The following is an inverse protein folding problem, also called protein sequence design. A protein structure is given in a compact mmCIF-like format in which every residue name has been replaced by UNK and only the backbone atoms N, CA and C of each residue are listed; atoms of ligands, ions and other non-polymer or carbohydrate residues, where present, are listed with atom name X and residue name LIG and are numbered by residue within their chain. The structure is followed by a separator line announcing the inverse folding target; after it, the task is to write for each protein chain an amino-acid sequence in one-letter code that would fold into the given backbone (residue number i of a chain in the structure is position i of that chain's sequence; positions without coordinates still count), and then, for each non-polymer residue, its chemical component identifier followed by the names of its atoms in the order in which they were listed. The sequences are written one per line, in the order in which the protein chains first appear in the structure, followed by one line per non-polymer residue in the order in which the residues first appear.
data_IF_554570182567
#
_entry.id   IF_554570182567
#
_cell.length_a   1.000
_cell.length_b   1.000
_cell.length_c   1.000
_cell.angle_alpha   90.00
_cell.angle_beta   90.00
_cell.angle_gamma   90.00
#
_symmetry.space_group_name_H-M   'P 1'
#
loop_
_entity.id
_entity.type
_entity.pdbx_description
1 polymer ?
2 polymer ?
3 water ?
#
# COMPACT_ATOMS: atom_id res chain seq x y z
N UNK A 1 -17.41 6.25 29.63
CA UNK A 1 -17.27 7.44 28.82
C UNK A 1 -17.07 6.95 27.38
N UNK A 2 -15.93 6.40 26.90
CA UNK A 2 -15.85 5.92 25.52
C UNK A 2 -16.64 4.64 25.34
N UNK A 3 -17.54 4.54 24.36
CA UNK A 3 -18.42 3.40 24.09
C UNK A 3 -17.62 2.16 23.74
N UNK A 4 -18.18 1.00 23.95
CA UNK A 4 -17.54 -0.24 23.56
C UNK A 4 -18.53 -1.08 22.82
N UNK A 5 -18.22 -1.59 21.64
CA UNK A 5 -19.18 -2.35 20.89
C UNK A 5 -18.56 -3.69 20.61
N UNK A 6 -19.35 -4.68 20.26
CA UNK A 6 -18.78 -5.99 19.98
C UNK A 6 -19.27 -6.50 18.63
N UNK A 7 -18.65 -7.54 18.09
CA UNK A 7 -19.10 -8.18 16.86
C UNK A 7 -19.00 -9.67 17.15
N UNK A 8 -19.99 -10.50 16.92
CA UNK A 8 -19.83 -11.92 17.08
C UNK A 8 -19.61 -12.32 15.65
N UNK A 9 -18.44 -12.83 15.34
CA UNK A 9 -18.06 -13.16 13.97
C UNK A 9 -18.53 -14.58 13.60
N UNK A 10 -18.85 -14.87 12.33
CA UNK A 10 -19.24 -16.21 11.90
C UNK A 10 -18.55 -16.54 10.58
N UNK A 11 -18.13 -17.78 10.30
CA UNK A 11 -17.50 -18.15 9.03
C UNK A 11 -18.52 -19.12 8.48
N UNK A 12 -19.21 -18.80 7.39
CA UNK A 12 -20.31 -19.54 6.81
C UNK A 12 -21.26 -20.07 7.85
N UNK A 13 -21.68 -19.23 8.77
CA UNK A 13 -22.62 -19.66 9.81
C UNK A 13 -22.06 -20.40 11.03
N UNK A 14 -20.84 -20.96 11.02
CA UNK A 14 -20.24 -21.51 12.23
C UNK A 14 -19.74 -20.35 13.07
N UNK A 15 -20.15 -20.18 14.32
CA UNK A 15 -19.61 -19.17 15.22
C UNK A 15 -18.12 -19.29 15.50
N UNK A 16 -17.48 -18.14 15.39
CA UNK A 16 -16.04 -18.10 15.51
C UNK A 16 -15.53 -17.35 16.71
N UNK A 17 -16.13 -16.32 17.28
CA UNK A 17 -15.53 -15.65 18.42
C UNK A 17 -16.06 -14.23 18.47
N UNK A 18 -15.76 -13.45 19.50
CA UNK A 18 -16.27 -12.10 19.64
C UNK A 18 -15.10 -11.16 19.65
N UNK A 19 -15.20 -10.10 18.84
CA UNK A 19 -14.21 -9.03 18.83
C UNK A 19 -14.90 -7.84 19.51
N UNK A 20 -14.32 -7.09 20.43
CA UNK A 20 -15.01 -5.95 21.01
C UNK A 20 -14.06 -4.78 20.83
N UNK A 21 -14.59 -3.56 20.66
CA UNK A 21 -13.86 -2.39 20.22
C UNK A 21 -14.10 -1.24 21.19
N UNK A 22 -13.09 -0.45 21.48
CA UNK A 22 -13.26 0.72 22.30
C UNK A 22 -13.31 1.82 21.27
N UNK A 23 -14.31 2.69 21.22
CA UNK A 23 -14.37 3.71 20.21
C UNK A 23 -13.87 4.97 20.85
N UNK A 24 -12.91 5.68 20.23
CA UNK A 24 -12.36 6.86 20.84
C UNK A 24 -13.26 8.07 20.58
N UNK A 25 -14.39 8.09 21.27
CA UNK A 25 -15.34 9.17 21.11
C UNK A 25 -14.86 10.46 21.72
N UNK A 26 -13.85 10.43 22.57
CA UNK A 26 -13.33 11.65 23.12
C UNK A 26 -12.42 12.40 22.17
N UNK A 27 -11.96 11.82 21.05
CA UNK A 27 -11.16 12.52 20.06
C UNK A 27 -11.83 12.52 18.72
N UNK A 28 -12.53 11.45 18.32
CA UNK A 28 -13.17 11.40 16.99
C UNK A 28 -14.68 11.17 17.16
N UNK A 29 -15.45 12.06 17.82
CA UNK A 29 -16.79 11.76 18.30
C UNK A 29 -17.87 11.44 17.29
N UNK A 30 -17.79 12.09 16.15
CA UNK A 30 -18.80 11.94 15.15
C UNK A 30 -18.50 10.62 14.46
N UNK A 31 -17.24 10.27 14.18
CA UNK A 31 -16.87 8.98 13.61
C UNK A 31 -17.23 7.85 14.54
N UNK A 32 -16.92 7.96 15.84
CA UNK A 32 -17.25 6.94 16.81
C UNK A 32 -18.75 6.80 16.95
N UNK A 33 -19.58 7.85 17.00
CA UNK A 33 -21.05 7.71 17.06
C UNK A 33 -21.64 6.96 15.87
N UNK A 34 -21.14 7.20 14.66
CA UNK A 34 -21.59 6.50 13.45
C UNK A 34 -21.28 5.01 13.55
N UNK A 35 -20.11 4.55 14.03
CA UNK A 35 -19.88 3.13 14.14
C UNK A 35 -20.73 2.63 15.27
N UNK A 36 -20.90 3.38 16.38
CA UNK A 36 -21.69 2.87 17.48
C UNK A 36 -23.15 2.64 17.08
N UNK A 37 -23.76 3.66 16.48
CA UNK A 37 -25.13 3.57 16.05
C UNK A 37 -25.36 2.53 14.97
N UNK A 38 -24.37 2.24 14.09
CA UNK A 38 -24.56 1.25 13.05
C UNK A 38 -24.43 -0.12 13.67
N UNK A 39 -23.65 -0.26 14.74
CA UNK A 39 -23.53 -1.53 15.42
C UNK A 39 -24.82 -1.84 16.14
N UNK A 40 -25.49 -0.88 16.83
CA UNK A 40 -26.73 -1.16 17.57
C UNK A 40 -27.90 -1.36 16.61
N UNK A 41 -27.86 -0.69 15.47
CA UNK A 41 -28.92 -0.84 14.49
C UNK A 41 -30.09 0.05 14.92
N UNK A 42 -29.84 0.94 15.89
CA UNK A 42 -30.89 1.77 16.44
C UNK A 42 -31.45 2.72 15.37
N UNK A 43 -30.73 3.14 14.34
CA UNK A 43 -31.29 4.03 13.34
C UNK A 43 -31.97 3.22 12.26
N UNK A 44 -32.25 1.94 12.42
CA UNK A 44 -32.93 1.14 11.42
C UNK A 44 -32.03 0.31 10.51
N UNK A 45 -30.78 0.69 10.28
CA UNK A 45 -29.94 -0.07 9.37
C UNK A 45 -28.58 -0.24 10.01
N UNK A 46 -27.81 -1.24 9.55
CA UNK A 46 -26.50 -1.47 10.15
C UNK A 46 -25.73 -2.70 9.71
N UNK A 47 -24.71 -2.99 10.55
CA UNK A 47 -23.71 -4.01 10.36
C UNK A 47 -24.16 -5.40 10.57
N UNK A 48 -25.13 -5.70 11.43
CA UNK A 48 -25.57 -7.07 11.70
C UNK A 48 -25.93 -7.81 10.43
N UNK A 49 -25.14 -8.82 10.07
CA UNK A 49 -25.42 -9.64 8.90
C UNK A 49 -24.70 -9.13 7.69
N UNK A 50 -23.73 -8.23 7.87
CA UNK A 50 -22.93 -7.83 6.75
C UNK A 50 -21.65 -8.68 6.87
N UNK A 51 -20.78 -8.70 5.86
CA UNK A 51 -19.63 -9.55 5.93
C UNK A 51 -18.34 -8.78 5.68
N UNK A 52 -17.19 -9.39 5.90
CA UNK A 52 -15.94 -8.72 5.59
C UNK A 52 -15.71 -9.08 4.15
N UNK A 53 -15.82 -8.12 3.26
CA UNK A 53 -15.70 -8.46 1.86
C UNK A 53 -14.27 -8.44 1.39
N UNK A 54 -13.26 -7.98 2.13
CA UNK A 54 -11.91 -7.88 1.58
C UNK A 54 -10.95 -8.12 2.70
N UNK A 55 -10.20 -9.25 2.78
CA UNK A 55 -9.35 -9.56 3.92
C UNK A 55 -7.98 -9.79 3.35
N UNK A 56 -6.98 -9.00 3.69
CA UNK A 56 -5.66 -9.19 3.14
C UNK A 56 -4.77 -9.54 4.27
N UNK A 57 -4.34 -10.79 4.39
CA UNK A 57 -3.37 -11.24 5.38
C UNK A 57 -2.13 -10.38 5.59
N UNK A 58 -2.02 -9.80 6.77
CA UNK A 58 -0.87 -9.03 7.16
C UNK A 58 -1.10 -7.56 6.90
N UNK A 59 -2.32 -7.18 6.53
CA UNK A 59 -2.58 -5.78 6.27
C UNK A 59 -3.83 -5.47 7.08
N UNK A 60 -5.02 -5.92 6.63
CA UNK A 60 -6.26 -5.59 7.31
C UNK A 60 -7.42 -6.39 6.80
N UNK A 61 -8.51 -6.39 7.58
CA UNK A 61 -9.80 -6.99 7.32
C UNK A 61 -10.75 -5.83 7.07
N UNK A 62 -11.49 -5.72 5.97
CA UNK A 62 -12.41 -4.64 5.69
C UNK A 62 -13.81 -5.17 5.54
N UNK A 63 -14.75 -4.39 6.05
CA UNK A 63 -16.13 -4.79 6.03
C UNK A 63 -17.01 -3.55 6.16
N UNK A 64 -18.29 -3.77 6.40
CA UNK A 64 -19.17 -2.67 6.60
C UNK A 64 -20.02 -2.28 5.42
N UNK A 65 -19.93 -2.95 4.27
CA UNK A 65 -20.80 -2.55 3.16
C UNK A 65 -22.13 -3.25 3.33
N UNK A 66 -23.04 -2.66 4.06
CA UNK A 66 -24.29 -3.37 4.25
C UNK A 66 -25.22 -3.06 3.11
N UNK A 67 -25.00 -2.13 2.14
CA UNK A 67 -26.02 -1.99 1.11
C UNK A 67 -25.71 -2.81 -0.14
N UNK A 68 -24.47 -2.84 -0.61
CA UNK A 68 -24.08 -3.57 -1.81
C UNK A 68 -23.22 -4.79 -1.54
N UNK A 69 -22.71 -4.95 -0.32
CA UNK A 69 -21.97 -6.12 0.09
C UNK A 69 -20.70 -6.36 -0.66
N UNK A 70 -20.09 -5.37 -1.32
CA UNK A 70 -18.84 -5.60 -2.05
C UNK A 70 -17.95 -4.39 -2.10
N UNK A 71 -18.00 -3.49 -1.15
CA UNK A 71 -17.12 -2.35 -1.17
C UNK A 71 -17.62 -1.21 -2.04
N UNK A 72 -18.74 -1.30 -2.76
CA UNK A 72 -19.15 -0.15 -3.54
C UNK A 72 -20.21 0.69 -2.85
N UNK A 73 -20.70 0.23 -1.68
CA UNK A 73 -21.78 0.88 -0.99
C UNK A 73 -21.54 1.14 0.48
N UNK A 74 -22.63 1.11 1.24
CA UNK A 74 -22.66 1.44 2.64
C UNK A 74 -23.17 2.88 2.79
N UNK A 75 -23.65 3.28 3.97
CA UNK A 75 -24.07 4.66 4.17
C UNK A 75 -23.89 5.04 5.62
N UNK A 76 -23.77 6.31 5.97
CA UNK A 76 -23.53 6.68 7.34
C UNK A 76 -24.83 7.02 8.03
N UNK A 77 -24.83 7.35 9.33
CA UNK A 77 -26.06 7.76 9.97
C UNK A 77 -26.31 9.26 9.73
N UNK A 78 -25.47 9.93 8.93
CA UNK A 78 -25.63 11.35 8.67
C UNK A 78 -26.02 11.57 7.22
N UNK A 79 -26.16 10.51 6.45
CA UNK A 79 -26.42 10.58 5.02
C UNK A 79 -25.48 9.55 4.42
N UNK A 80 -25.24 9.53 3.12
CA UNK A 80 -24.36 8.49 2.58
C UNK A 80 -22.90 8.70 2.89
N UNK A 81 -22.41 9.94 3.04
CA UNK A 81 -21.00 10.19 3.27
C UNK A 81 -20.75 11.40 4.16
N UNK A 82 -19.64 11.54 4.88
CA UNK A 82 -19.36 12.71 5.68
C UNK A 82 -17.90 13.02 5.73
N UNK A 83 -17.53 14.12 6.37
CA UNK A 83 -16.15 14.61 6.34
C UNK A 83 -15.17 13.76 7.14
N UNK A 84 -13.89 13.98 6.90
CA UNK A 84 -12.87 13.34 7.65
C UNK A 84 -12.81 14.25 8.85
N UNK A 85 -13.18 13.63 9.97
CA UNK A 85 -13.31 14.36 11.20
C UNK A 85 -12.02 15.00 11.64
N UNK A 86 -10.95 14.21 11.66
CA UNK A 86 -9.65 14.72 12.02
C UNK A 86 -8.71 13.56 11.87
N UNK A 87 -7.41 13.82 12.06
CA UNK A 87 -6.40 12.80 11.97
C UNK A 87 -5.51 12.83 13.19
N UNK A 88 -6.08 12.92 14.39
CA UNK A 88 -5.27 12.95 15.60
C UNK A 88 -4.55 11.62 15.80
N UNK A 89 -5.30 10.50 15.73
CA UNK A 89 -4.77 9.17 16.00
C UNK A 89 -4.14 8.53 14.77
N UNK A 90 -3.10 7.73 14.95
CA UNK A 90 -2.38 7.20 13.80
C UNK A 90 -2.49 5.69 13.81
N UNK A 91 -2.09 5.06 12.72
CA UNK A 91 -2.19 3.63 12.54
C UNK A 91 -0.93 3.08 13.18
N UNK A 92 -0.97 2.75 14.46
CA UNK A 92 0.22 2.33 15.17
C UNK A 92 0.46 0.84 15.28
N UNK A 93 -0.53 0.03 14.97
CA UNK A 93 -0.31 -1.38 15.14
C UNK A 93 -1.58 -2.15 14.89
N UNK A 94 -1.53 -3.46 15.11
CA UNK A 94 -2.65 -4.36 14.94
C UNK A 94 -3.80 -3.92 15.80
N UNK A 95 -5.02 -4.16 15.42
CA UNK A 95 -6.11 -3.87 16.31
C UNK A 95 -6.63 -2.47 16.12
N UNK A 96 -5.93 -1.57 15.43
CA UNK A 96 -6.46 -0.23 15.17
C UNK A 96 -7.62 -0.33 14.17
N UNK A 97 -8.67 0.43 14.40
CA UNK A 97 -9.90 0.39 13.66
C UNK A 97 -9.90 1.74 13.02
N UNK A 98 -9.98 1.71 11.70
CA UNK A 98 -9.85 2.91 10.92
C UNK A 98 -10.92 2.95 9.85
N UNK A 99 -11.27 4.12 9.34
CA UNK A 99 -12.34 4.27 8.36
C UNK A 99 -11.85 4.10 6.91
N UNK A 100 -12.60 3.33 6.12
CA UNK A 100 -12.22 3.15 4.72
C UNK A 100 -12.87 4.33 4.05
N UNK A 101 -12.45 4.63 2.83
CA UNK A 101 -13.02 5.77 2.14
C UNK A 101 -12.66 5.65 0.68
N UNK A 102 -13.16 6.58 -0.14
CA UNK A 102 -12.89 6.57 -1.56
C UNK A 102 -12.24 7.91 -1.90
N UNK A 103 -11.27 8.26 -1.07
CA UNK A 103 -10.58 9.54 -1.13
C UNK A 103 -11.03 10.38 0.05
N UNK A 104 -10.69 11.66 0.20
CA UNK A 104 -11.03 12.48 1.36
C UNK A 104 -12.50 12.84 1.47
N UNK A 105 -13.02 12.99 2.68
CA UNK A 105 -14.39 13.37 2.97
C UNK A 105 -15.44 12.50 2.30
N UNK A 106 -15.15 11.20 2.26
CA UNK A 106 -16.06 10.23 1.67
C UNK A 106 -16.34 9.09 2.65
N UNK A 107 -16.34 9.34 3.95
CA UNK A 107 -16.59 8.28 4.95
C UNK A 107 -18.03 7.84 4.94
N UNK A 108 -18.34 6.54 5.04
CA UNK A 108 -19.71 6.07 5.03
C UNK A 108 -19.82 5.11 6.18
N UNK A 109 -19.79 3.82 5.85
CA UNK A 109 -19.82 2.86 6.92
C UNK A 109 -18.70 1.84 6.88
N UNK A 110 -17.91 1.79 5.82
CA UNK A 110 -16.85 0.82 5.71
C UNK A 110 -15.73 1.24 6.61
N UNK A 111 -15.16 0.23 7.24
CA UNK A 111 -14.09 0.35 8.23
C UNK A 111 -13.11 -0.77 7.90
N UNK A 112 -11.91 -0.76 8.49
CA UNK A 112 -11.01 -1.89 8.34
C UNK A 112 -10.30 -2.04 9.68
N UNK A 113 -9.94 -3.26 10.03
CA UNK A 113 -9.24 -3.55 11.29
C UNK A 113 -7.86 -3.89 10.80
N UNK A 114 -6.83 -3.18 11.25
CA UNK A 114 -5.48 -3.44 10.86
C UNK A 114 -4.96 -4.68 11.53
N UNK A 115 -4.11 -5.49 10.90
CA UNK A 115 -3.48 -6.62 11.57
C UNK A 115 -1.97 -6.41 11.48
N UNK A 116 -1.55 -5.15 11.23
CA UNK A 116 -0.16 -4.83 11.18
C UNK A 116 -0.09 -3.34 11.35
N UNK A 117 1.11 -2.80 11.47
CA UNK A 117 1.33 -1.37 11.56
C UNK A 117 1.27 -0.90 10.13
N UNK A 118 0.37 0.05 9.86
CA UNK A 118 0.27 0.56 8.53
C UNK A 118 0.43 2.07 8.47
N UNK A 119 1.56 2.59 8.89
CA UNK A 119 1.87 4.02 8.86
C UNK A 119 1.61 4.68 7.53
N UNK A 120 1.68 4.02 6.36
CA UNK A 120 1.37 4.71 5.11
C UNK A 120 -0.05 5.22 4.99
N UNK A 121 -0.93 4.79 5.89
CA UNK A 121 -2.33 5.16 5.80
C UNK A 121 -2.62 6.40 6.58
N UNK A 122 -1.69 6.77 7.45
CA UNK A 122 -1.78 7.97 8.25
C UNK A 122 -2.01 9.22 7.42
N UNK A 123 -2.95 10.00 7.94
CA UNK A 123 -3.31 11.23 7.28
C UNK A 123 -4.30 10.97 6.16
N UNK A 124 -4.59 9.72 5.82
CA UNK A 124 -5.53 9.45 4.73
C UNK A 124 -6.77 8.71 5.20
N UNK A 125 -6.85 8.10 6.39
CA UNK A 125 -8.04 7.36 6.82
C UNK A 125 -8.21 7.73 8.26
N UNK A 126 -9.42 8.09 8.73
CA UNK A 126 -9.55 8.53 10.11
C UNK A 126 -9.44 7.31 11.00
N UNK A 127 -8.64 7.27 12.06
CA UNK A 127 -8.60 6.16 13.02
C UNK A 127 -9.59 6.55 14.10
N UNK A 128 -10.46 5.68 14.59
CA UNK A 128 -11.43 6.06 15.61
C UNK A 128 -11.66 5.01 16.66
N UNK A 129 -10.90 3.91 16.76
CA UNK A 129 -11.15 2.88 17.74
C UNK A 129 -10.04 1.84 17.72
N UNK A 130 -10.02 0.87 18.64
CA UNK A 130 -9.04 -0.22 18.62
C UNK A 130 -9.72 -1.43 19.22
N UNK A 131 -9.29 -2.63 18.85
CA UNK A 131 -9.74 -3.89 19.40
C UNK A 131 -9.41 -3.83 20.87
N UNK A 132 -10.32 -4.31 21.68
CA UNK A 132 -10.20 -4.36 23.13
C UNK A 132 -9.97 -5.84 23.46
N UNK A 133 -10.93 -6.72 23.14
CA UNK A 133 -10.89 -8.15 23.41
C UNK A 133 -10.94 -8.82 22.04
N UNK A 134 -10.32 -9.96 21.71
CA UNK A 134 -10.61 -10.67 20.44
C UNK A 134 -9.64 -10.55 19.29
N UNK A 135 -8.38 -10.18 19.51
CA UNK A 135 -7.49 -9.91 18.38
C UNK A 135 -7.09 -11.22 17.73
N UNK A 136 -6.99 -12.32 18.45
CA UNK A 136 -6.72 -13.59 17.84
C UNK A 136 -7.91 -14.04 17.02
N UNK A 137 -9.13 -13.52 17.23
CA UNK A 137 -10.28 -13.83 16.35
C UNK A 137 -10.06 -13.04 15.06
N UNK A 138 -9.51 -11.83 15.14
CA UNK A 138 -9.21 -11.06 13.92
C UNK A 138 -8.09 -11.76 13.17
N UNK A 139 -7.04 -12.20 13.85
CA UNK A 139 -5.93 -12.94 13.26
C UNK A 139 -6.42 -14.20 12.61
N UNK A 140 -7.15 -15.08 13.28
CA UNK A 140 -7.71 -16.27 12.62
C UNK A 140 -8.51 -15.96 11.36
N UNK A 141 -9.25 -14.84 11.31
CA UNK A 141 -9.99 -14.42 10.13
C UNK A 141 -9.08 -14.27 8.94
N UNK A 142 -7.82 -13.89 9.13
CA UNK A 142 -6.93 -13.67 7.99
C UNK A 142 -6.81 -14.88 7.10
N UNK A 143 -6.88 -16.03 7.71
CA UNK A 143 -6.74 -17.23 6.91
C UNK A 143 -7.78 -17.48 5.85
N UNK A 144 -8.90 -16.80 5.95
CA UNK A 144 -9.95 -16.97 4.98
C UNK A 144 -9.84 -15.87 3.92
N UNK A 145 -8.76 -15.07 3.80
CA UNK A 145 -8.65 -14.02 2.81
C UNK A 145 -7.53 -14.30 1.81
N UNK A 146 -7.07 -13.33 1.01
CA UNK A 146 -6.02 -13.60 0.01
C UNK A 146 -5.21 -12.36 -0.31
N UNK A 147 -4.09 -12.40 -1.05
CA UNK A 147 -3.31 -11.22 -1.44
C UNK A 147 -4.15 -10.08 -2.01
N UNK A 148 -5.12 -10.41 -2.88
CA UNK A 148 -5.97 -9.41 -3.49
C UNK A 148 -7.23 -9.12 -2.69
N UNK A 149 -7.48 -9.81 -1.60
CA UNK A 149 -8.59 -9.45 -0.76
C UNK A 149 -9.74 -10.40 -0.81
N UNK A 150 -9.91 -11.11 -1.88
CA UNK A 150 -11.01 -12.01 -2.05
C UNK A 150 -11.03 -13.00 -0.89
N UNK A 151 -12.15 -13.28 -0.25
CA UNK A 151 -12.14 -14.22 0.86
C UNK A 151 -12.65 -15.56 0.37
N UNK A 152 -12.27 -16.65 1.01
CA UNK A 152 -12.66 -17.97 0.56
C UNK A 152 -13.98 -18.46 1.12
N UNK A 153 -14.47 -17.91 2.20
CA UNK A 153 -15.67 -18.37 2.86
C UNK A 153 -16.39 -17.07 3.19
N UNK A 154 -17.66 -17.11 3.53
CA UNK A 154 -18.39 -15.89 3.83
C UNK A 154 -18.05 -15.56 5.27
N UNK A 155 -17.52 -14.38 5.66
CA UNK A 155 -17.21 -14.08 7.06
C UNK A 155 -18.20 -13.01 7.50
N UNK A 156 -19.13 -13.27 8.41
CA UNK A 156 -20.18 -12.31 8.75
C UNK A 156 -20.11 -11.81 10.16
N UNK A 157 -20.72 -10.65 10.29
CA UNK A 157 -20.95 -10.04 11.59
C UNK A 157 -22.27 -10.72 11.97
N UNK A 158 -22.25 -11.83 12.71
CA UNK A 158 -23.48 -12.53 13.07
C UNK A 158 -24.39 -11.68 13.96
N UNK A 159 -23.82 -10.99 14.93
CA UNK A 159 -24.57 -10.10 15.80
C UNK A 159 -23.58 -9.03 16.20
N UNK A 160 -24.05 -7.86 16.62
CA UNK A 160 -23.22 -6.78 17.09
C UNK A 160 -24.10 -5.89 17.92
N UNK A 161 -23.49 -5.13 18.82
CA UNK A 161 -24.23 -4.23 19.68
C UNK A 161 -23.29 -3.46 20.57
N UNK A 162 -23.86 -2.77 21.55
CA UNK A 162 -23.07 -2.00 22.46
C UNK A 162 -23.01 -2.76 23.76
N UNK A 163 -21.88 -2.73 24.43
CA UNK A 163 -21.64 -3.42 25.70
C UNK A 163 -21.68 -2.40 26.82
N UNK A 164 -20.95 -1.33 26.59
CA UNK A 164 -20.82 -0.22 27.51
C UNK A 164 -20.66 1.03 26.61
N UNK B 1 18.50 -8.53 -27.54
CA UNK B 1 17.58 -7.68 -28.29
C UNK B 1 17.00 -6.80 -27.20
N UNK B 2 16.31 -7.34 -26.20
CA UNK B 2 15.90 -6.51 -25.07
C UNK B 2 17.15 -6.07 -24.34
N UNK B 3 17.36 -4.78 -24.05
CA UNK B 3 18.62 -4.28 -23.48
C UNK B 3 18.87 -4.90 -22.13
N UNK B 4 20.10 -5.02 -21.67
CA UNK B 4 20.37 -5.49 -20.33
C UNK B 4 21.21 -4.38 -19.76
N UNK B 5 20.83 -3.63 -18.73
CA UNK B 5 21.67 -2.57 -18.14
C UNK B 5 22.14 -3.02 -16.76
N UNK B 6 23.08 -2.35 -16.09
CA UNK B 6 23.52 -2.83 -14.79
C UNK B 6 23.71 -1.67 -13.83
N UNK B 7 23.75 -1.96 -12.53
CA UNK B 7 24.00 -0.96 -11.51
C UNK B 7 25.08 -1.59 -10.63
N UNK B 8 26.17 -0.94 -10.28
CA UNK B 8 27.08 -1.45 -9.28
C UNK B 8 26.69 -0.66 -8.06
N UNK B 9 26.36 -1.31 -6.94
CA UNK B 9 25.80 -0.67 -5.76
C UNK B 9 26.88 -0.47 -4.74
N UNK B 10 26.82 0.57 -3.92
CA UNK B 10 27.78 0.75 -2.86
C UNK B 10 27.03 1.28 -1.65
N UNK B 11 27.37 0.83 -0.44
CA UNK B 11 26.75 1.27 0.81
C UNK B 11 27.83 2.17 1.33
N UNK B 12 27.59 3.44 1.64
CA UNK B 12 28.62 4.40 2.05
C UNK B 12 29.98 4.17 1.42
N UNK B 13 30.01 4.11 0.10
CA UNK B 13 31.26 3.94 -0.60
C UNK B 13 31.77 2.51 -0.62
N UNK B 14 31.42 1.65 0.33
CA UNK B 14 31.81 0.24 0.32
C UNK B 14 31.04 -0.52 -0.75
N UNK B 15 31.63 -1.03 -1.82
CA UNK B 15 30.87 -1.66 -2.88
C UNK B 15 30.21 -2.93 -2.41
N UNK B 16 28.94 -3.02 -2.77
CA UNK B 16 28.14 -4.16 -2.39
C UNK B 16 28.24 -4.98 -3.67
N UNK B 17 27.32 -4.94 -4.63
CA UNK B 17 27.48 -5.78 -5.81
C UNK B 17 26.76 -5.20 -6.99
N UNK B 18 26.64 -5.96 -8.07
CA UNK B 18 26.01 -5.53 -9.30
C UNK B 18 24.65 -6.16 -9.43
N UNK B 19 23.67 -5.40 -9.93
CA UNK B 19 22.34 -5.89 -10.26
C UNK B 19 22.28 -5.69 -11.76
N UNK B 20 21.67 -6.56 -12.56
CA UNK B 20 21.56 -6.29 -13.99
C UNK B 20 20.13 -6.58 -14.29
N UNK B 21 19.55 -5.80 -15.19
CA UNK B 21 18.13 -5.80 -15.47
C UNK B 21 17.91 -6.14 -16.90
N UNK B 22 16.78 -6.76 -17.21
CA UNK B 22 16.38 -6.95 -18.57
C UNK B 22 15.30 -5.90 -18.72
N UNK B 23 15.29 -5.12 -19.79
CA UNK B 23 14.32 -4.07 -19.93
C UNK B 23 13.45 -4.57 -21.06
N UNK B 24 12.15 -4.60 -20.87
CA UNK B 24 11.24 -5.17 -21.83
C UNK B 24 10.85 -4.13 -22.85
N UNK B 25 11.83 -3.90 -23.70
CA UNK B 25 11.70 -2.96 -24.78
C UNK B 25 10.66 -3.38 -25.81
N UNK B 26 10.40 -4.66 -25.99
CA UNK B 26 9.42 -5.12 -26.98
C UNK B 26 7.95 -4.87 -26.62
N UNK B 27 7.70 -4.60 -25.34
CA UNK B 27 6.37 -4.33 -24.86
C UNK B 27 6.29 -2.90 -24.38
N UNK B 28 7.35 -2.28 -23.82
CA UNK B 28 7.30 -0.89 -23.36
C UNK B 28 8.46 -0.05 -23.90
N UNK B 29 8.58 0.17 -25.21
CA UNK B 29 9.82 0.64 -25.81
C UNK B 29 10.25 2.03 -25.35
N UNK B 30 9.29 2.91 -25.08
CA UNK B 30 9.61 4.27 -24.72
C UNK B 30 10.06 4.29 -23.28
N UNK B 31 9.41 3.55 -22.37
CA UNK B 31 9.83 3.52 -20.98
C UNK B 31 11.17 2.82 -20.83
N UNK B 32 11.40 1.74 -21.58
CA UNK B 32 12.64 0.99 -21.51
C UNK B 32 13.79 1.87 -21.98
N UNK B 33 13.65 2.61 -23.09
CA UNK B 33 14.67 3.51 -23.59
C UNK B 33 14.98 4.59 -22.58
N UNK B 34 14.05 5.28 -21.96
CA UNK B 34 14.33 6.26 -20.92
C UNK B 34 15.33 5.77 -19.90
N UNK B 35 15.12 4.55 -19.36
CA UNK B 35 15.94 3.94 -18.35
C UNK B 35 17.26 3.58 -18.95
N UNK B 36 17.32 3.02 -20.17
CA UNK B 36 18.60 2.67 -20.80
C UNK B 36 19.44 3.94 -20.97
N UNK B 37 18.87 4.98 -21.54
CA UNK B 37 19.58 6.21 -21.84
C UNK B 37 20.15 6.87 -20.59
N UNK B 38 19.41 6.76 -19.49
CA UNK B 38 19.83 7.31 -18.21
C UNK B 38 20.86 6.42 -17.54
N UNK B 39 20.88 5.13 -17.84
CA UNK B 39 21.92 4.26 -17.35
C UNK B 39 23.22 4.48 -18.08
N UNK B 40 23.23 4.94 -19.32
CA UNK B 40 24.50 5.09 -19.98
C UNK B 40 25.03 6.49 -19.81
N UNK B 41 24.17 7.44 -19.50
CA UNK B 41 24.62 8.82 -19.38
C UNK B 41 24.84 9.46 -20.73
N UNK B 42 24.29 8.90 -21.81
CA UNK B 42 24.56 9.40 -23.14
C UNK B 42 23.89 10.70 -23.51
N UNK B 43 23.02 11.22 -22.70
CA UNK B 43 22.40 12.47 -23.05
C UNK B 43 23.06 13.45 -22.10
N UNK B 44 24.06 13.09 -21.29
CA UNK B 44 24.70 14.05 -20.39
C UNK B 44 24.15 14.12 -18.96
N UNK B 45 23.14 13.32 -18.61
CA UNK B 45 22.62 13.26 -17.24
C UNK B 45 22.14 11.85 -17.03
N UNK B 46 22.01 11.36 -15.81
CA UNK B 46 21.55 10.00 -15.62
C UNK B 46 21.80 9.55 -14.20
N UNK B 47 21.73 8.26 -13.99
CA UNK B 47 21.78 7.63 -12.70
C UNK B 47 23.11 7.57 -12.00
N UNK B 48 24.29 7.51 -12.59
CA UNK B 48 25.53 7.29 -11.86
C UNK B 48 25.76 8.33 -10.81
N UNK B 49 25.92 7.90 -9.57
CA UNK B 49 26.16 8.80 -8.46
C UNK B 49 24.89 9.12 -7.71
N UNK B 50 23.72 8.71 -8.23
CA UNK B 50 22.47 8.98 -7.56
C UNK B 50 22.30 7.89 -6.51
N UNK B 51 21.30 8.02 -5.62
CA UNK B 51 21.13 7.09 -4.52
C UNK B 51 19.72 6.50 -4.53
N UNK B 52 19.56 5.44 -3.75
CA UNK B 52 18.24 4.93 -3.48
C UNK B 52 17.80 5.67 -2.22
N UNK B 53 16.71 6.40 -2.33
CA UNK B 53 16.34 7.30 -1.23
C UNK B 53 15.21 6.72 -0.42
N UNK B 54 14.52 5.68 -0.87
CA UNK B 54 13.39 5.16 -0.11
C UNK B 54 13.48 3.64 -0.18
N UNK B 55 13.80 2.93 0.90
CA UNK B 55 13.83 1.48 0.90
C UNK B 55 12.88 1.02 1.99
N UNK B 56 11.84 0.25 1.65
CA UNK B 56 10.91 -0.24 2.63
C UNK B 56 11.07 -1.74 2.47
N UNK B 57 11.74 -2.38 3.43
CA UNK B 57 12.01 -3.81 3.42
C UNK B 57 10.81 -4.64 3.06
N UNK B 58 10.83 -5.66 2.22
CA UNK B 58 9.65 -6.47 1.92
C UNK B 58 8.63 -5.78 1.05
N UNK B 59 9.01 -4.68 0.40
CA UNK B 59 8.13 -3.94 -0.48
C UNK B 59 9.00 -3.53 -1.66
N UNK B 60 9.88 -2.53 -1.56
CA UNK B 60 10.68 -2.10 -2.69
C UNK B 60 11.79 -1.17 -2.31
N UNK B 61 12.74 -1.00 -3.24
CA UNK B 61 13.86 -0.07 -3.14
C UNK B 61 13.59 0.99 -4.21
N UNK B 62 13.52 2.29 -3.92
CA UNK B 62 13.17 3.29 -4.88
C UNK B 62 14.32 4.22 -5.10
N UNK B 63 14.65 4.58 -6.34
CA UNK B 63 15.77 5.46 -6.58
C UNK B 63 15.53 6.27 -7.83
N UNK B 64 16.55 6.95 -8.32
CA UNK B 64 16.44 7.65 -9.58
C UNK B 64 16.23 9.13 -9.50
N UNK B 65 16.11 9.72 -8.34
CA UNK B 65 16.08 11.16 -8.31
C UNK B 65 17.53 11.57 -8.22
N UNK B 66 18.02 12.03 -9.38
CA UNK B 66 19.37 12.48 -9.49
C UNK B 66 19.34 13.99 -9.59
N UNK B 67 18.21 14.71 -9.58
CA UNK B 67 18.33 16.14 -9.52
C UNK B 67 18.15 16.58 -8.08
N UNK B 68 17.04 16.33 -7.40
CA UNK B 68 16.89 16.81 -6.03
C UNK B 68 17.32 15.81 -4.98
N UNK B 69 17.59 14.57 -5.37
CA UNK B 69 18.08 13.52 -4.50
C UNK B 69 17.21 13.15 -3.32
N UNK B 70 16.04 13.72 -3.18
CA UNK B 70 15.23 13.41 -2.04
C UNK B 70 13.95 12.75 -2.47
N UNK B 71 13.63 12.72 -3.76
CA UNK B 71 12.43 12.10 -4.25
C UNK B 71 11.52 13.10 -4.89
N UNK B 72 11.92 14.35 -4.96
CA UNK B 72 11.07 15.36 -5.58
C UNK B 72 11.62 15.73 -6.95
N UNK B 73 12.58 15.02 -7.51
CA UNK B 73 13.15 15.41 -8.76
C UNK B 73 13.18 14.26 -9.75
N UNK B 74 14.25 14.22 -10.52
CA UNK B 74 14.36 13.37 -11.69
C UNK B 74 13.81 14.10 -12.91
N UNK B 75 14.23 13.69 -14.10
CA UNK B 75 13.77 14.23 -15.37
C UNK B 75 14.07 13.11 -16.34
N UNK B 76 13.19 12.95 -17.29
CA UNK B 76 13.37 11.94 -18.29
C UNK B 76 14.09 12.54 -19.46
N UNK B 77 14.41 11.64 -20.40
CA UNK B 77 15.08 12.04 -21.61
C UNK B 77 14.07 12.69 -22.53
N UNK B 78 12.77 12.86 -22.28
CA UNK B 78 11.92 13.56 -23.25
C UNK B 78 11.58 14.97 -22.85
N UNK B 79 12.01 15.41 -21.67
CA UNK B 79 11.62 16.71 -21.18
C UNK B 79 10.72 16.48 -19.96
N UNK B 80 11.36 16.55 -18.79
CA UNK B 80 10.81 16.28 -17.48
C UNK B 80 9.91 15.05 -17.39
N UNK B 81 8.60 15.05 -17.71
CA UNK B 81 7.77 13.90 -17.41
C UNK B 81 6.84 13.37 -18.49
N UNK B 82 6.85 12.07 -18.82
CA UNK B 82 6.00 11.51 -19.87
C UNK B 82 4.86 10.62 -19.43
N UNK B 83 4.07 10.23 -20.39
CA UNK B 83 2.85 9.48 -20.23
C UNK B 83 3.04 8.00 -19.94
N UNK B 84 2.02 7.42 -19.32
CA UNK B 84 2.07 6.03 -18.97
C UNK B 84 1.82 5.33 -20.27
N UNK B 85 2.90 4.78 -20.77
CA UNK B 85 2.89 4.03 -22.00
C UNK B 85 1.86 2.94 -22.08
N UNK B 86 1.74 2.08 -21.08
CA UNK B 86 0.79 0.99 -21.10
C UNK B 86 0.92 0.21 -19.83
N UNK B 87 0.09 -0.81 -19.61
CA UNK B 87 0.06 -1.55 -18.36
C UNK B 87 -0.08 -3.04 -18.61
N UNK B 88 0.54 -3.47 -19.68
CA UNK B 88 0.56 -4.86 -20.09
C UNK B 88 1.15 -5.78 -19.01
N UNK B 89 2.21 -5.29 -18.38
CA UNK B 89 2.96 -6.14 -17.48
C UNK B 89 2.49 -5.81 -16.07
N UNK B 90 2.41 -6.86 -15.25
CA UNK B 90 1.90 -6.75 -13.92
C UNK B 90 3.06 -6.83 -12.92
N UNK B 91 2.85 -6.55 -11.65
CA UNK B 91 3.91 -6.57 -10.65
C UNK B 91 3.73 -7.93 -10.09
N UNK B 92 4.17 -8.96 -10.83
CA UNK B 92 3.98 -10.33 -10.37
C UNK B 92 4.92 -10.85 -9.27
N UNK B 93 6.02 -10.23 -8.87
CA UNK B 93 6.89 -10.89 -7.92
C UNK B 93 8.06 -10.02 -7.54
N UNK B 94 9.01 -10.50 -6.72
CA UNK B 94 10.30 -9.88 -6.46
C UNK B 94 11.03 -9.73 -7.77
N UNK B 95 11.71 -8.62 -8.03
CA UNK B 95 12.48 -8.54 -9.26
C UNK B 95 11.96 -7.50 -10.20
N UNK B 96 10.65 -7.19 -10.14
CA UNK B 96 10.01 -6.28 -11.08
C UNK B 96 10.56 -4.89 -10.93
N UNK B 97 11.01 -4.37 -12.05
CA UNK B 97 11.53 -3.02 -12.12
C UNK B 97 10.33 -2.29 -12.68
N UNK B 98 9.86 -1.30 -11.92
CA UNK B 98 8.71 -0.48 -12.28
C UNK B 98 8.95 1.02 -12.09
N UNK B 99 8.13 1.89 -12.70
CA UNK B 99 8.24 3.34 -12.69
C UNK B 99 7.54 4.04 -11.55
N UNK B 100 8.21 4.88 -10.77
CA UNK B 100 7.50 5.59 -9.72
C UNK B 100 6.90 6.82 -10.38
N UNK B 101 5.96 7.52 -9.73
CA UNK B 101 5.29 8.63 -10.36
C UNK B 101 4.59 9.42 -9.28
N UNK B 102 3.87 10.45 -9.70
CA UNK B 102 3.04 11.22 -8.81
C UNK B 102 1.67 11.24 -9.46
N UNK B 103 1.09 10.07 -9.76
CA UNK B 103 -0.22 10.00 -10.39
C UNK B 103 -0.08 9.65 -11.86
N UNK B 104 -1.12 9.61 -12.72
CA UNK B 104 -1.02 9.18 -14.12
C UNK B 104 -0.22 10.11 -15.00
N UNK B 105 0.63 9.60 -15.86
CA UNK B 105 1.42 10.37 -16.79
C UNK B 105 2.39 11.35 -16.16
N UNK B 106 3.04 10.97 -15.05
CA UNK B 106 4.04 11.82 -14.47
C UNK B 106 5.40 11.12 -14.41
N UNK B 107 5.66 10.21 -15.34
CA UNK B 107 6.90 9.44 -15.34
C UNK B 107 8.10 10.32 -15.63
N UNK B 108 9.10 10.36 -14.76
CA UNK B 108 10.32 11.10 -15.04
C UNK B 108 11.43 10.08 -15.04
N UNK B 109 12.16 9.97 -13.94
CA UNK B 109 13.27 9.05 -13.90
C UNK B 109 13.24 8.08 -12.75
N UNK B 110 12.38 8.31 -11.75
CA UNK B 110 12.41 7.49 -10.55
C UNK B 110 11.76 6.16 -10.80
N UNK B 111 12.42 5.13 -10.30
CA UNK B 111 12.01 3.76 -10.52
C UNK B 111 11.96 3.03 -9.19
N UNK B 112 11.37 1.84 -9.10
CA UNK B 112 11.52 1.07 -7.88
C UNK B 112 11.67 -0.36 -8.27
N UNK B 113 12.31 -1.14 -7.42
CA UNK B 113 12.56 -2.54 -7.70
C UNK B 113 11.80 -3.22 -6.61
N UNK B 114 10.81 -4.04 -6.94
CA UNK B 114 9.99 -4.80 -6.01
C UNK B 114 10.73 -5.91 -5.30
N UNK B 115 10.66 -6.02 -3.99
CA UNK B 115 11.20 -7.19 -3.33
C UNK B 115 10.08 -8.11 -2.90
N UNK B 116 8.84 -7.79 -3.26
CA UNK B 116 7.66 -8.57 -2.93
C UNK B 116 6.73 -8.54 -4.12
N UNK B 117 5.61 -9.23 -4.09
CA UNK B 117 4.70 -9.25 -5.21
C UNK B 117 3.80 -8.12 -4.79
N UNK B 118 3.63 -7.07 -5.62
CA UNK B 118 2.82 -5.97 -5.18
C UNK B 118 1.64 -5.70 -6.09
N UNK B 119 0.79 -6.70 -6.26
CA UNK B 119 -0.41 -6.63 -7.09
C UNK B 119 -1.30 -5.42 -6.90
N UNK B 120 -1.23 -4.67 -5.79
CA UNK B 120 -2.07 -3.50 -5.65
C UNK B 120 -1.64 -2.31 -6.49
N UNK B 121 -0.44 -2.42 -7.07
CA UNK B 121 0.12 -1.34 -7.85
C UNK B 121 -0.18 -1.51 -9.33
N UNK B 122 -0.62 -2.69 -9.80
CA UNK B 122 -0.91 -2.93 -11.21
C UNK B 122 -1.84 -1.91 -11.74
N UNK B 123 -1.59 -1.36 -12.93
CA UNK B 123 -2.48 -0.38 -13.49
C UNK B 123 -2.22 1.01 -12.96
N UNK B 124 -1.32 1.13 -12.00
CA UNK B 124 -1.00 2.46 -11.53
C UNK B 124 0.47 2.76 -11.79
N UNK B 125 1.37 1.80 -11.96
CA UNK B 125 2.78 2.08 -12.24
C UNK B 125 3.18 1.31 -13.47
N UNK B 126 3.96 1.84 -14.42
CA UNK B 126 4.33 1.03 -15.57
C UNK B 126 5.48 0.10 -15.21
N UNK B 127 5.29 -1.18 -15.42
CA UNK B 127 6.32 -2.21 -15.23
C UNK B 127 7.12 -2.20 -16.53
N UNK B 128 8.45 -2.29 -16.53
CA UNK B 128 9.14 -2.32 -17.80
C UNK B 128 10.41 -3.14 -17.67
N UNK B 129 10.67 -3.92 -16.60
CA UNK B 129 11.92 -4.66 -16.52
C UNK B 129 11.96 -5.66 -15.38
N UNK B 130 13.08 -6.34 -15.17
CA UNK B 130 13.20 -7.35 -14.15
C UNK B 130 14.66 -7.54 -13.80
N UNK B 131 14.99 -7.85 -12.55
CA UNK B 131 16.36 -8.17 -12.20
C UNK B 131 16.63 -9.50 -12.87
N UNK B 132 17.69 -9.43 -13.68
CA UNK B 132 18.22 -10.54 -14.45
C UNK B 132 19.30 -11.18 -13.57
N UNK B 133 20.17 -10.49 -12.85
CA UNK B 133 21.14 -11.11 -11.97
C UNK B 133 21.30 -10.13 -10.81
N UNK B 134 21.66 -10.60 -9.62
CA UNK B 134 21.94 -9.72 -8.50
C UNK B 134 20.73 -9.46 -7.63
N UNK B 135 19.76 -10.35 -7.61
CA UNK B 135 18.57 -10.08 -6.83
C UNK B 135 18.91 -10.13 -5.36
N UNK B 136 19.95 -10.86 -4.92
CA UNK B 136 20.32 -10.93 -3.50
C UNK B 136 20.99 -9.69 -3.02
N UNK B 137 21.51 -8.92 -3.98
CA UNK B 137 22.08 -7.62 -3.68
C UNK B 137 20.89 -6.73 -3.39
N UNK B 138 19.79 -6.81 -4.16
CA UNK B 138 18.59 -6.00 -3.94
C UNK B 138 18.03 -6.37 -2.58
N UNK B 139 18.02 -7.66 -2.23
CA UNK B 139 17.67 -8.06 -0.88
C UNK B 139 18.65 -7.52 0.14
N UNK B 140 19.96 -7.62 0.00
CA UNK B 140 20.90 -7.13 0.99
C UNK B 140 20.69 -5.67 1.26
N UNK B 141 20.32 -4.88 0.25
CA UNK B 141 19.99 -3.45 0.32
C UNK B 141 18.88 -3.17 1.31
N UNK B 142 17.92 -4.09 1.46
CA UNK B 142 16.77 -3.89 2.34
C UNK B 142 17.16 -3.72 3.80
N UNK B 143 18.33 -4.26 4.13
CA UNK B 143 18.91 -4.16 5.45
C UNK B 143 19.12 -2.72 5.88
N UNK B 144 19.24 -1.79 4.95
CA UNK B 144 19.51 -0.41 5.30
C UNK B 144 18.26 0.43 5.09
N UNK B 145 17.01 -0.06 5.06
CA UNK B 145 15.82 0.79 4.91
C UNK B 145 14.94 0.81 6.18
N UNK B 146 13.65 1.17 6.14
CA UNK B 146 12.77 1.20 7.34
C UNK B 146 11.30 1.02 6.98
N UNK B 147 10.39 0.86 7.94
CA UNK B 147 8.95 0.85 7.68
C UNK B 147 8.52 2.03 6.83
N UNK B 148 9.07 3.21 7.13
CA UNK B 148 8.74 4.45 6.43
C UNK B 148 9.68 4.75 5.26
N UNK B 149 10.73 3.97 5.03
CA UNK B 149 11.52 4.15 3.85
C UNK B 149 12.83 4.87 4.00
N UNK B 150 13.12 5.51 5.12
CA UNK B 150 14.37 6.24 5.26
C UNK B 150 15.51 5.24 5.27
N UNK B 151 16.64 5.45 4.60
CA UNK B 151 17.73 4.50 4.72
C UNK B 151 18.65 4.91 5.86
N UNK B 152 19.41 3.99 6.42
CA UNK B 152 20.32 4.28 7.51
C UNK B 152 21.73 4.62 7.08
N UNK B 153 22.14 4.19 5.86
CA UNK B 153 23.49 4.35 5.31
C UNK B 153 23.25 4.97 3.93
N UNK B 154 24.22 5.52 3.21
CA UNK B 154 23.99 6.16 1.92
C UNK B 154 24.11 5.10 0.81
N UNK B 155 23.05 4.65 0.12
CA UNK B 155 23.12 3.55 -0.83
C UNK B 155 23.22 4.16 -2.21
N UNK B 156 24.31 4.02 -2.96
CA UNK B 156 24.47 4.68 -4.25
C UNK B 156 24.68 3.75 -5.42
N UNK B 157 24.32 4.29 -6.58
CA UNK B 157 24.57 3.63 -7.82
C UNK B 157 25.96 4.15 -8.15
N UNK B 158 26.97 3.38 -7.79
CA UNK B 158 28.34 3.77 -8.03
C UNK B 158 28.68 3.84 -9.52
N UNK B 159 28.23 2.93 -10.37
CA UNK B 159 28.44 3.00 -11.80
C UNK B 159 27.29 2.28 -12.48
N UNK B 160 26.98 2.60 -13.73
CA UNK B 160 25.90 1.95 -14.43
C UNK B 160 26.21 2.01 -15.89
N UNK B 161 25.72 1.04 -16.65
CA UNK B 161 25.92 1.08 -18.09
C UNK B 161 25.02 0.08 -18.75
N UNK B 162 25.33 -0.28 -19.98
CA UNK B 162 24.55 -1.22 -20.78
C UNK B 162 25.47 -2.41 -20.96
N UNK B 163 24.96 -3.64 -20.90
CA UNK B 163 25.76 -4.84 -21.10
C UNK B 163 25.55 -5.35 -22.52
N UNK B 164 24.28 -5.44 -22.92
CA UNK B 164 23.85 -5.87 -24.24
C UNK B 164 22.59 -5.03 -24.55
N UNK C 2 -12.75 1.62 -1.58
CA UNK C 2 -11.63 1.01 -2.31
C UNK C 2 -10.32 1.11 -1.57
N UNK C 3 -10.22 2.26 -0.93
CA UNK C 3 -9.06 2.57 -0.15
C UNK C 3 -9.32 1.92 1.19
N UNK C 4 -8.40 1.39 2.00
CA UNK C 4 -7.00 1.63 1.84
C UNK C 4 -6.36 0.85 0.72
N UNK C 5 -5.35 1.49 0.17
CA UNK C 5 -4.54 0.93 -0.90
C UNK C 5 -3.42 0.25 -0.13
N UNK D 2 6.46 10.05 -5.73
CA UNK D 2 5.82 9.95 -4.42
C UNK D 2 5.17 8.57 -4.23
N UNK D 3 4.59 8.13 -5.34
CA UNK D 3 3.95 6.85 -5.38
C UNK D 3 5.10 5.95 -5.83
N UNK D 4 5.27 4.67 -5.49
CA UNK D 4 4.17 3.84 -5.02
C UNK D 4 3.87 3.90 -3.53
N UNK D 5 2.57 3.81 -3.22
CA UNK D 5 2.10 3.93 -1.84
C UNK D 5 2.02 2.53 -1.33
#
# INVERSE_FOLDING_TARGET
VNPTVFFDIAVDGEPLGRVSFELFADKVPKTAENFRALSTGEKGFGYKGSCFHRIIPGFMCQGGDFTRHNGTGGKSIYGEKFEDENFILKHTGPGILSMANAGPNTNGSQFFICTAKTEWLDGKHVVFGKVKEGMNIVEAMERFGSRNGKTSKKITIADCGQLE
VNPTVFFDIAVDGEPLGRVSFELFADKVPKTAENFRALSTGEKGFGYKGSCFHRIIPGFMCQGGDFTRHNGTGGKSIYGEKFEDENFILKHTGPGILSMANAGPNTNGSQFFICTAKTEWLDGKHVVFGKVKEGMNIVEAMERFGSRNGKTSKKITIADCGQLE
XAAPFX
XAAPFX
#
